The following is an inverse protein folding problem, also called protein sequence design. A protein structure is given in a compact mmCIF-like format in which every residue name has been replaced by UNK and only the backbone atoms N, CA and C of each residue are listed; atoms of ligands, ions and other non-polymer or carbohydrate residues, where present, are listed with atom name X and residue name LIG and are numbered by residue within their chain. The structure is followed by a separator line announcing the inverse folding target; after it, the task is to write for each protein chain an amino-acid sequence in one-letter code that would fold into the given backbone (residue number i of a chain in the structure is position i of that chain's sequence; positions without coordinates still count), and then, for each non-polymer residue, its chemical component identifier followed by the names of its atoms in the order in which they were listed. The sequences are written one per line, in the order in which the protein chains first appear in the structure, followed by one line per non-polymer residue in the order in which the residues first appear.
data_IF_570732922248
#
_entry.id   IF_570732922248
#
_cell.length_a   1.000
_cell.length_b   1.000
_cell.length_c   1.000
_cell.angle_alpha   90.00
_cell.angle_beta   90.00
_cell.angle_gamma   90.00
#
_symmetry.space_group_name_H-M   'P 1'
#
loop_
_entity.id
_entity.type
_entity.pdbx_description
1 polymer ?
#
# COMPACT_ATOMS: atom_id res chain seq x y z
N UNK A 1 9.87 72.87 33.05
CA UNK A 1 10.44 72.73 32.21
C UNK A 1 10.61 70.93 32.51
N UNK A 2 9.58 70.26 31.27
CA UNK A 2 9.26 68.75 31.57
C UNK A 2 10.18 68.50 30.05
N UNK A 3 11.33 67.57 31.25
CA UNK A 3 12.15 66.93 30.24
C UNK A 3 11.73 65.79 29.81
N UNK A 4 11.26 65.39 28.43
CA UNK A 4 11.13 64.20 28.03
C UNK A 4 11.84 63.23 28.05
N UNK A 5 11.92 62.07 28.27
CA UNK A 5 12.99 61.42 28.21
C UNK A 5 12.61 60.25 27.21
N UNK A 6 13.15 60.67 25.78
CA UNK A 6 13.12 59.33 24.68
C UNK A 6 13.37 58.29 24.75
N UNK A 7 12.70 57.11 25.13
CA UNK A 7 13.40 55.59 25.22
C UNK A 7 13.46 55.86 24.06
N UNK A 8 14.60 55.11 23.57
CA UNK A 8 15.43 54.26 21.59
C UNK A 8 15.26 53.33 22.59
N UNK A 9 14.22 52.43 22.07
CA UNK A 9 14.13 50.95 21.91
C UNK A 9 15.33 50.57 21.09
N UNK A 10 16.27 49.57 21.87
CA UNK A 10 17.45 49.23 20.71
C UNK A 10 16.65 48.02 20.01
N UNK A 11 16.04 48.00 18.89
CA UNK A 11 15.67 47.12 18.12
C UNK A 11 16.32 46.59 16.90
N UNK A 12 17.73 47.41 16.34
CA UNK A 12 18.90 47.64 15.90
C UNK A 12 19.53 46.11 16.14
N UNK A 13 19.41 45.03 15.28
CA UNK A 13 19.90 44.05 14.96
C UNK A 13 18.78 42.57 15.43
N UNK A 14 17.53 43.09 16.03
CA UNK A 14 16.39 42.59 16.77
C UNK A 14 15.82 41.56 15.25
N UNK A 15 15.95 41.71 14.46
CA UNK A 15 15.56 40.60 12.76
C UNK A 15 16.57 40.10 12.46
N UNK A 16 17.96 40.12 12.49
CA UNK A 16 19.17 39.27 12.03
C UNK A 16 19.55 38.47 13.97
N UNK A 17 19.37 39.21 14.63
CA UNK A 17 19.22 37.65 16.13
C UNK A 17 18.38 36.73 15.90
N UNK A 18 17.14 37.46 15.60
CA UNK A 18 15.72 36.03 15.37
C UNK A 18 15.53 35.43 14.23
N UNK A 19 16.44 35.89 13.01
CA UNK A 19 16.89 35.25 11.99
C UNK A 19 17.43 33.66 12.04
N UNK A 20 17.27 32.37 11.61
CA UNK A 20 18.25 31.12 11.61
C UNK A 20 19.24 31.04 10.63
N UNK A 21 20.35 31.69 10.45
CA UNK A 21 20.84 31.67 9.09
C UNK A 21 20.67 30.21 8.62
N UNK A 22 20.67 29.72 8.72
CA UNK A 22 20.49 28.47 8.38
C UNK A 22 19.29 27.72 8.09
N UNK A 23 18.16 28.49 8.11
CA UNK A 23 16.91 28.41 7.62
C UNK A 23 16.50 29.18 6.20
N UNK A 24 15.86 27.76 5.90
CA UNK A 24 15.66 27.99 4.46
C UNK A 24 14.90 29.06 3.96
N UNK A 25 14.93 30.30 2.79
CA UNK A 25 14.24 31.45 3.13
C UNK A 25 12.90 31.15 1.99
N UNK A 26 12.07 31.89 2.02
CA UNK A 26 11.02 32.04 1.03
C UNK A 26 11.44 31.77 -0.34
N UNK A 27 12.41 32.85 -0.97
CA UNK A 27 12.96 32.20 -2.24
C UNK A 27 13.38 31.48 -2.58
N UNK A 28 14.32 30.91 -1.57
CA UNK A 28 15.10 29.35 -1.60
C UNK A 28 13.98 28.36 -1.99
N UNK A 29 13.20 28.15 -1.32
CA UNK A 29 11.80 27.49 -1.24
C UNK A 29 10.74 27.52 -2.63
N UNK A 30 11.17 28.62 -3.35
CA UNK A 30 10.44 28.90 -4.66
C UNK A 30 11.23 28.11 -5.92
N UNK A 31 12.56 28.07 -5.39
CA UNK A 31 13.51 27.58 -6.61
C UNK A 31 13.12 25.76 -6.69
N UNK A 32 12.74 25.75 -8.24
CA UNK A 32 12.93 24.40 -8.83
C UNK A 32 11.86 23.69 -8.19
N UNK A 33 10.21 24.77 -7.94
CA UNK A 33 9.33 24.29 -6.75
C UNK A 33 8.99 23.36 -5.59
N UNK A 34 10.29 23.47 -4.72
CA UNK A 34 10.86 23.08 -3.46
C UNK A 34 9.65 23.15 -2.95
N UNK A 35 8.86 24.31 -2.34
CA UNK A 35 8.07 24.26 -1.50
C UNK A 35 6.59 23.40 -1.72
N UNK A 36 6.20 22.89 -3.17
CA UNK A 36 5.51 22.30 -3.55
C UNK A 36 5.56 20.61 -3.49
N UNK A 37 6.61 20.71 -4.46
CA UNK A 37 7.21 19.46 -4.92
C UNK A 37 7.79 18.37 -3.78
N UNK A 38 7.97 19.18 -2.35
CA UNK A 38 8.55 18.67 -0.90
C UNK A 38 6.99 17.87 -0.36
N UNK A 39 5.99 18.47 -0.38
CA UNK A 39 4.68 18.22 0.17
C UNK A 39 4.65 17.29 -0.95
N UNK A 40 4.26 17.36 -2.18
CA UNK A 40 4.14 16.17 -3.47
C UNK A 40 4.93 14.65 -2.75
N UNK A 41 6.14 15.04 -2.52
CA UNK A 41 7.04 13.77 -2.09
C UNK A 41 6.52 13.21 -0.35
N UNK A 42 6.19 14.36 0.27
CA UNK A 42 5.67 13.74 1.59
C UNK A 42 4.61 12.85 1.60
N UNK A 43 3.64 13.34 0.39
CA UNK A 43 2.32 12.39 0.31
C UNK A 43 2.93 10.94 -0.18
N UNK A 44 3.89 10.95 -1.29
CA UNK A 44 4.20 9.56 -2.26
C UNK A 44 4.32 8.55 -0.71
N UNK A 45 5.23 9.33 0.35
CA UNK A 45 5.64 8.25 1.48
C UNK A 45 4.37 8.13 2.30
N UNK A 46 3.77 8.24 2.55
CA UNK A 46 2.42 8.12 3.11
C UNK A 46 1.48 6.69 2.49
N UNK A 47 1.57 6.37 1.17
CA UNK A 47 0.55 6.17 0.17
C UNK A 47 0.25 4.87 0.44
N UNK A 48 1.92 4.09 0.89
CA UNK A 48 2.64 2.79 1.24
C UNK A 48 3.62 3.76 2.26
N UNK A 49 3.11 3.53 3.64
CA UNK A 49 4.38 4.56 4.38
C UNK A 49 5.67 3.73 4.15
N UNK A 50 6.71 4.65 3.84
CA UNK A 50 8.24 4.46 4.10
C UNK A 50 8.96 4.06 5.17
N UNK A 51 8.36 5.02 6.41
CA UNK A 51 8.94 5.01 7.38
C UNK A 51 8.71 3.78 8.20
N UNK A 52 9.48 3.11 8.56
CA UNK A 52 9.55 1.73 9.46
C UNK A 52 8.34 1.30 10.38
N UNK A 53 8.21 1.89 11.45
CA UNK A 53 6.60 1.82 12.33
C UNK A 53 6.17 2.27 11.79
N UNK A 54 5.52 3.56 10.74
CA UNK A 54 4.16 3.43 10.08
C UNK A 54 4.06 2.66 9.66
N UNK A 55 5.28 1.50 8.49
CA UNK A 55 4.66 0.65 7.66
C UNK A 55 4.36 -0.69 8.67
N UNK A 56 4.91 -0.90 9.72
CA UNK A 56 5.02 -1.68 10.46
C UNK A 56 3.36 -1.98 11.32
N UNK A 57 3.12 -0.89 12.10
CA UNK A 57 2.28 -0.65 12.04
C UNK A 57 0.89 -0.52 10.94
N UNK A 58 0.56 -0.03 10.23
CA UNK A 58 0.24 -0.14 9.18
C UNK A 58 -0.33 -1.58 8.17
N UNK A 59 1.09 -2.16 7.89
CA UNK A 59 1.17 -3.46 6.93
C UNK A 59 1.36 -4.50 7.91
N UNK A 60 2.48 -4.39 8.59
CA UNK A 60 3.03 -6.07 8.50
C UNK A 60 1.86 -6.08 9.73
N UNK A 61 1.49 -5.66 10.95
CA UNK A 61 1.07 -5.60 11.93
C UNK A 61 -0.47 -6.06 11.92
N UNK A 62 -1.10 -5.53 11.15
CA UNK A 62 -2.69 -5.33 10.41
C UNK A 62 -3.21 -6.09 9.57
N UNK A 63 -2.70 -5.09 7.95
CA UNK A 63 -3.37 -6.05 7.18
C UNK A 63 -3.04 -6.90 6.86
N UNK A 64 -1.49 -7.16 6.99
CA UNK A 64 -0.71 -8.56 6.66
C UNK A 64 -1.25 -9.77 7.11
N UNK A 65 -1.46 -9.76 8.28
CA UNK A 65 -1.89 -11.05 9.06
C UNK A 65 -3.43 -10.91 8.89
N UNK A 66 -4.39 -10.25 8.80
CA UNK A 66 -5.41 -10.66 8.23
C UNK A 66 -5.71 -11.02 7.16
N UNK A 67 -4.70 -10.67 6.04
CA UNK A 67 -4.54 -11.11 4.60
C UNK A 67 -4.34 -12.38 4.41
N UNK A 68 -2.94 -12.91 5.72
CA UNK A 68 -2.84 -14.29 5.99
C UNK A 68 -1.42 -14.63 4.79
N UNK A 69 -0.66 -13.14 4.98
CA UNK A 69 0.44 -12.88 4.07
C UNK A 69 1.79 -12.77 5.38
N UNK A 70 1.73 -12.32 6.25
CA UNK A 70 2.66 -12.09 7.60
C UNK A 70 1.82 -12.46 8.81
N UNK A 71 2.67 -12.76 10.03
CA UNK A 71 2.26 -13.19 11.12
C UNK A 71 3.92 -12.51 12.08
N UNK A 72 3.55 -12.05 13.37
CA UNK A 72 4.68 -11.96 14.57
C UNK A 72 5.04 -13.07 14.77
N UNK A 73 6.73 -12.66 15.19
CA UNK A 73 7.49 -13.46 16.37
C UNK A 73 7.96 -13.16 17.40
N UNK A 74 6.92 -11.59 17.97
CA UNK A 74 7.21 -11.17 19.15
C UNK A 74 6.85 -11.59 20.03
N UNK A 75 7.29 -12.35 21.08
CA UNK A 75 6.84 -13.19 22.09
C UNK A 75 6.37 -12.34 23.17
N UNK A 76 6.91 -11.17 23.20
CA UNK A 76 5.96 -9.66 24.52
C UNK A 76 4.90 -9.39 23.99
N UNK A 77 4.33 -9.08 22.66
CA UNK A 77 3.50 -8.81 22.22
C UNK A 77 1.80 -9.52 22.32
N UNK A 78 1.48 -9.30 23.91
CA UNK A 78 0.39 -10.47 23.85
C UNK A 78 -0.99 -9.35 23.59
N UNK A 79 -0.78 -8.28 23.13
CA UNK A 79 -2.00 -7.61 22.73
C UNK A 79 -1.57 -7.17 21.21
N UNK A 80 -2.28 -8.01 20.50
CA UNK A 80 -2.14 -7.75 18.68
C UNK A 80 -3.18 -8.05 17.67
N UNK A 81 -2.71 -7.19 16.43
CA UNK A 81 -4.27 -7.13 15.81
C UNK A 81 -4.24 -8.68 14.91
N UNK A 82 -3.59 -9.64 14.80
CA UNK A 82 -3.77 -10.69 14.57
C UNK A 82 -4.26 -11.77 15.27
N UNK A 83 -4.40 -11.38 16.89
CA UNK A 83 -5.20 -11.94 18.07
C UNK A 83 -6.61 -11.34 18.29
N UNK A 84 -6.82 -10.63 17.33
CA UNK A 84 -8.34 -9.68 17.69
C UNK A 84 -8.20 -8.75 18.97
N UNK A 85 -7.11 -8.71 19.68
CA UNK A 85 -7.51 -7.76 20.67
C UNK A 85 -6.15 -6.64 20.77
N UNK A 86 -5.62 -5.93 19.85
CA UNK A 86 -4.74 -5.01 20.11
C UNK A 86 -4.85 -4.12 21.20
N UNK A 87 -3.90 -3.52 21.39
CA UNK A 87 -4.02 -2.18 22.44
C UNK A 87 -4.64 -0.97 22.01
N UNK A 88 -4.87 -0.17 22.85
CA UNK A 88 -5.34 1.01 22.65
C UNK A 88 -4.10 1.91 21.78
N UNK A 89 -2.89 2.16 21.87
CA UNK A 89 -2.18 2.31 21.46
C UNK A 89 -1.80 2.05 20.04
N UNK A 90 -1.90 0.35 19.65
CA UNK A 90 -1.64 -0.05 18.36
C UNK A 90 -3.14 0.48 17.66
N UNK A 91 -4.36 0.45 18.17
CA UNK A 91 -5.15 1.06 17.50
C UNK A 91 -5.33 2.50 17.10
N UNK A 92 -4.89 3.23 17.85
CA UNK A 92 -4.59 4.78 17.89
C UNK A 92 -3.52 5.09 16.54
N UNK A 93 -2.69 5.10 17.04
CA UNK A 93 -1.05 5.39 16.66
C UNK A 93 -1.31 5.55 14.78
N UNK A 94 -1.50 4.50 14.25
CA UNK A 94 -1.32 4.18 12.87
C UNK A 94 -2.57 4.98 12.40
N UNK A 95 -3.91 5.35 13.00
CA UNK A 95 -4.86 6.37 12.64
C UNK A 95 -4.12 7.94 13.01
N UNK A 96 -3.78 7.98 14.10
CA UNK A 96 -3.23 9.70 14.13
C UNK A 96 -2.57 10.37 13.03
N UNK A 97 -1.38 9.49 13.37
CA UNK A 97 -0.12 9.39 12.64
C UNK A 97 -0.39 9.73 10.70
N UNK A 98 -1.29 9.09 10.78
CA UNK A 98 -1.36 9.16 8.98
C UNK A 98 -2.39 10.39 8.99
N UNK A 99 -3.47 10.25 9.50
CA UNK A 99 -4.51 11.56 9.31
C UNK A 99 -3.93 12.78 9.64
N UNK A 100 -2.55 13.46 10.48
CA UNK A 100 -2.11 14.21 10.84
C UNK A 100 -1.07 14.81 9.34
N UNK A 101 -0.21 13.23 9.41
CA UNK A 101 1.09 13.24 8.36
C UNK A 101 0.22 13.99 6.92
N UNK A 102 -0.73 13.30 6.58
CA UNK A 102 -1.86 13.95 5.23
C UNK A 102 -1.94 15.01 4.86
N UNK A 103 -2.62 15.56 6.01
CA UNK A 103 -3.62 16.74 6.34
C UNK A 103 -2.71 18.05 5.91
N UNK A 104 -1.65 18.25 6.38
CA UNK A 104 -0.74 19.50 6.52
C UNK A 104 0.32 19.63 5.39
N UNK A 105 0.60 18.89 4.45
CA UNK A 105 1.00 18.67 3.15
C UNK A 105 0.39 19.03 1.67
N UNK A 106 -1.03 18.16 2.09
CA UNK A 106 -2.16 18.25 1.44
C UNK A 106 -2.91 19.50 1.26
N UNK A 107 -3.43 20.67 2.06
CA UNK A 107 -3.66 21.43 2.89
C UNK A 107 -2.34 22.47 2.10
N UNK A 108 -1.06 22.67 2.40
CA UNK A 108 -0.21 22.98 1.78
C UNK A 108 0.04 23.21 0.57
N UNK A 109 -0.51 22.14 -0.26
CA UNK A 109 -0.44 22.66 -2.33
C UNK A 109 -1.40 23.22 -2.54
N UNK A 110 -2.49 22.77 -1.85
CA UNK A 110 -4.36 22.72 -2.29
C UNK A 110 -4.58 23.81 -2.28
N UNK A 111 -4.38 25.25 -1.04
CA UNK A 111 -4.28 26.31 -0.57
C UNK A 111 -3.54 27.17 -1.26
N UNK A 112 -2.63 26.92 -1.47
CA UNK A 112 -0.97 27.55 -1.64
C UNK A 112 -0.41 27.68 -3.33
N UNK A 113 -1.31 26.78 -4.51
CA UNK A 113 -0.31 26.40 -5.51
C UNK A 113 -1.68 26.73 -6.51
N UNK A 114 -1.61 27.24 -7.40
CA UNK A 114 -2.43 27.33 -8.32
C UNK A 114 -2.29 26.66 -9.44
N UNK A 115 -1.00 25.69 -9.53
CA UNK A 115 -0.16 24.76 -10.42
C UNK A 115 -1.80 23.53 -10.78
N UNK A 116 -2.71 23.41 -11.96
CA UNK A 116 -3.25 22.55 -12.06
C UNK A 116 -2.84 20.51 -11.34
N UNK A 117 -1.51 20.26 -11.97
CA UNK A 117 -0.96 19.40 -11.92
C UNK A 117 -0.33 19.14 -10.55
N UNK A 118 0.02 20.17 -9.57
CA UNK A 118 0.41 19.69 -8.33
C UNK A 118 -0.97 19.51 -7.78
N UNK A 119 -2.25 19.97 -7.94
CA UNK A 119 -2.88 19.97 -7.00
C UNK A 119 -3.57 18.64 -7.41
N UNK A 120 -3.93 18.16 -8.49
CA UNK A 120 -4.26 16.88 -9.23
C UNK A 120 -3.15 15.82 -8.30
N UNK A 121 -1.78 15.85 -8.29
CA UNK A 121 -1.41 15.18 -7.32
C UNK A 121 -1.84 15.14 -5.89
N UNK A 122 -1.98 16.22 -5.63
CA UNK A 122 -2.36 16.60 -3.83
C UNK A 122 -3.50 15.47 -3.95
N UNK A 123 -4.50 15.51 -4.76
CA UNK A 123 -6.06 15.07 -4.70
C UNK A 123 -5.61 13.64 -4.63
N UNK A 124 -4.89 13.36 -5.76
CA UNK A 124 -4.93 12.13 -5.85
C UNK A 124 -4.00 11.12 -4.65
N UNK A 125 -2.94 11.81 -4.19
CA UNK A 125 -2.52 10.72 -3.50
C UNK A 125 -3.29 11.20 -1.93
N UNK A 126 -3.93 11.88 -1.75
CA UNK A 126 -4.93 12.20 -0.58
C UNK A 126 -6.10 11.11 -0.54
N UNK A 127 -6.65 10.79 -1.97
CA UNK A 127 -7.53 9.66 -2.46
C UNK A 127 -6.96 8.73 -1.74
N UNK A 128 -5.29 8.11 -2.58
CA UNK A 128 -4.93 6.83 -2.29
C UNK A 128 -4.33 5.92 -0.93
N UNK A 129 -4.41 7.18 0.16
CA UNK A 129 -4.05 7.16 1.12
C UNK A 129 -5.59 6.97 1.81
N UNK A 130 -6.65 7.57 1.96
CA UNK A 130 -7.79 7.83 2.84
C UNK A 130 -8.49 6.51 2.84
N UNK A 131 -8.74 6.33 1.24
CA UNK A 131 -9.06 4.88 0.98
C UNK A 131 -8.83 3.73 1.72
N UNK A 132 -7.68 3.66 1.89
CA UNK A 132 -6.42 2.54 2.80
C UNK A 132 -7.45 2.36 4.65
N UNK A 133 -7.46 3.82 4.79
CA UNK A 133 -7.62 4.55 5.93
C UNK A 133 -9.36 4.02 6.39
N UNK A 134 -10.10 4.44 5.37
CA UNK A 134 -11.61 4.20 5.38
C UNK A 134 -11.59 2.64 5.60
N UNK A 135 -11.40 1.90 4.61
CA UNK A 135 -11.44 0.25 4.78
C UNK A 135 -10.75 -0.15 6.40
N UNK A 136 -10.49 0.14 6.79
CA UNK A 136 -9.31 -0.10 8.08
C UNK A 136 -10.06 0.54 9.03
N UNK A 137 -10.44 1.57 9.25
CA UNK A 137 -11.37 2.24 10.45
C UNK A 137 -13.32 2.95 9.87
N UNK A 138 -13.44 2.19 8.70
CA UNK A 138 -14.72 2.56 8.64
C UNK A 138 -14.94 4.14 8.24
N UNK A 139 -15.99 4.78 9.15
CA UNK A 139 -15.59 6.31 9.27
C UNK A 139 -14.91 7.30 9.36
N UNK A 140 -14.18 8.25 8.89
CA UNK A 140 -13.53 8.99 9.17
C UNK A 140 -13.63 10.43 8.77
N UNK A 141 -13.06 11.37 9.71
CA UNK A 141 -13.08 12.55 9.51
C UNK A 141 -12.16 12.97 7.55
N UNK A 142 -13.09 12.74 7.08
CA UNK A 142 -12.90 13.07 5.98
C UNK A 142 -12.87 14.52 5.44
N UNK A 143 -14.10 14.81 5.13
CA UNK A 143 -14.67 16.43 4.66
C UNK A 143 -14.29 17.50 5.68
N UNK A 144 -14.26 17.13 6.60
CA UNK A 144 -13.40 18.22 7.43
C UNK A 144 -12.38 17.43 8.34
N UNK A 145 -11.23 17.80 7.82
CA UNK A 145 -10.15 16.90 8.78
C UNK A 145 -9.50 17.61 9.83
N UNK A 146 -9.29 17.37 10.86
CA UNK A 146 -8.54 17.66 12.00
C UNK A 146 -7.83 19.00 11.82
N UNK A 147 -7.97 20.40 12.06
CA UNK A 147 -7.20 21.49 12.24
C UNK A 147 -7.10 21.46 13.91
N UNK A 148 -5.61 22.37 14.00
CA UNK A 148 -5.09 22.62 15.46
C UNK A 148 -6.52 23.63 16.13
N UNK A 149 -6.89 24.46 14.97
CA UNK A 149 -8.43 24.92 16.05
C UNK A 149 -9.69 24.23 16.33
N UNK A 150 -9.61 22.99 15.76
CA UNK A 150 -10.90 22.06 16.12
C UNK A 150 -11.03 21.22 17.59
N UNK A 151 -11.60 21.86 18.19
CA UNK A 151 -12.36 21.13 19.49
C UNK A 151 -12.63 19.45 18.92
N UNK A 152 -13.92 19.58 18.35
CA UNK A 152 -14.45 18.56 17.87
C UNK A 152 -14.45 18.15 16.69
N UNK A 153 -14.45 16.89 15.77
CA UNK A 153 -14.38 16.58 14.71
C UNK A 153 -15.37 15.76 14.26
N UNK A 154 -15.74 15.63 12.70
CA UNK A 154 -17.13 15.15 12.92
C UNK A 154 -16.41 14.30 11.85
N UNK A 155 -16.95 13.04 12.07
CA UNK A 155 -16.69 11.70 11.06
C UNK A 155 -17.50 11.51 9.74
N UNK A 156 -17.55 11.68 8.78
CA UNK A 156 -18.27 11.09 7.34
C UNK A 156 -18.35 9.71 7.33
N UNK A 157 -19.64 9.35 7.26
CA UNK A 157 -20.05 7.98 7.30
C UNK A 157 -19.15 7.34 5.97
N UNK A 158 -18.56 6.28 5.99
CA UNK A 158 -17.65 5.64 4.94
C UNK A 158 -18.28 5.59 3.51
N UNK A 159 -19.67 5.78 3.34
CA UNK A 159 -20.31 5.89 2.32
C UNK A 159 -20.15 7.40 1.56
N UNK A 160 -20.34 8.36 2.17
CA UNK A 160 -20.13 9.83 2.26
C UNK A 160 -18.03 9.79 1.20
N UNK A 161 -17.36 9.27 2.25
CA UNK A 161 -16.20 8.94 2.48
C UNK A 161 -15.65 8.30 0.67
N UNK A 162 -16.40 7.59 0.04
CA UNK A 162 -15.93 6.77 -0.97
C UNK A 162 -17.08 7.81 -2.10
N UNK A 163 -17.80 8.23 -1.67
CA UNK A 163 -18.60 9.33 -2.95
C UNK A 163 -17.75 10.52 -2.99
N UNK A 164 -17.04 10.94 -2.16
CA UNK A 164 -16.39 12.21 -2.03
C UNK A 164 -14.81 11.92 -2.85
N UNK A 165 -14.42 10.63 -2.14
CA UNK A 165 -13.39 10.26 -3.12
C UNK A 165 -12.97 10.07 -4.89
N UNK A 166 -14.02 9.68 -5.12
CA UNK A 166 -14.78 9.18 -6.58
C UNK A 166 -14.53 10.72 -7.02
N UNK A 167 -15.27 11.41 -6.64
CA UNK A 167 -15.41 13.32 -7.49
C UNK A 167 -13.73 13.64 -7.09
N UNK A 168 -13.14 13.60 -6.05
CA UNK A 168 -11.84 13.71 -6.18
C UNK A 168 -10.54 13.22 -7.24
N UNK A 169 -11.37 11.55 -7.13
CA UNK A 169 -10.40 11.23 -8.55
C UNK A 169 -10.40 11.88 -9.63
N UNK A 170 -11.97 11.88 -9.91
CA UNK A 170 -12.51 12.31 -11.46
C UNK A 170 -11.67 13.73 -11.39
N UNK A 171 -11.71 14.78 -10.58
CA UNK A 171 -11.04 15.93 -10.43
C UNK A 171 -9.38 15.71 -10.71
N UNK A 172 -9.02 14.80 -10.20
CA UNK A 172 -7.17 14.71 -10.46
C UNK A 172 -7.19 14.36 -11.52
N UNK A 173 -8.32 13.61 -12.13
CA UNK A 173 -7.99 12.75 -13.81
C UNK A 173 -8.01 13.36 -14.70
N UNK A 174 -8.92 15.25 -14.28
CA UNK A 174 -9.08 15.82 -15.38
C UNK A 174 -7.86 16.86 -15.04
N UNK A 175 -7.29 17.37 -14.20
CA UNK A 175 -6.20 18.12 -14.04
C UNK A 175 -4.86 16.92 -14.83
N UNK A 176 -4.75 16.24 -14.47
CA UNK A 176 -3.62 15.33 -15.45
C UNK A 176 -4.11 15.11 -16.93
N UNK A 177 -5.15 15.10 -17.47
CA UNK A 177 -5.69 15.03 -18.82
C UNK A 177 -5.31 15.82 -19.36
N UNK A 178 -6.14 17.38 -19.10
CA UNK A 178 -5.69 18.99 -19.52
C UNK A 178 -4.20 18.95 -19.48
N UNK A 179 -3.30 18.61 -18.65
CA UNK A 179 -1.91 19.25 -18.40
C UNK A 179 -0.82 17.91 -18.64
N UNK A 180 -1.56 16.88 -20.18
CA UNK A 180 -0.68 15.50 -20.25
C UNK A 180 0.81 16.05 -21.12
N UNK A 181 0.80 16.89 -22.10
CA UNK A 181 2.09 17.69 -22.58
C UNK A 181 3.08 18.02 -21.89
N UNK A 182 2.57 19.20 -20.50
CA UNK A 182 3.12 19.91 -20.12
C UNK A 182 4.18 19.31 -18.92
N UNK A 183 3.61 18.41 -18.07
CA UNK A 183 4.19 18.29 -16.38
C UNK A 183 5.32 17.49 -16.75
N UNK A 184 5.70 16.85 -17.26
CA UNK A 184 7.05 15.98 -17.16
C UNK A 184 8.27 16.50 -16.38
N UNK A 185 9.19 17.67 -17.02
CA UNK A 185 9.88 18.20 -16.62
C UNK A 185 9.76 19.06 -15.04
N UNK A 186 8.85 19.20 -14.81
CA UNK A 186 8.82 19.92 -13.40
C UNK A 186 8.83 19.50 -12.27
N UNK A 187 8.41 18.16 -12.26
CA UNK A 187 7.77 17.34 -11.37
C UNK A 187 8.64 15.72 -11.17
N UNK A 188 9.68 15.58 -12.18
CA UNK A 188 10.51 14.53 -12.21
C UNK A 188 11.31 14.29 -11.23
N UNK A 189 11.70 15.09 -10.61
CA UNK A 189 12.44 15.47 -8.97
C UNK A 189 11.79 14.80 -8.24
N UNK A 190 10.59 14.89 -7.91
CA UNK A 190 9.67 14.74 -6.87
C UNK A 190 9.00 13.85 -6.77
N UNK A 191 8.95 13.27 -8.13
CA UNK A 191 7.92 11.89 -8.29
C UNK A 191 8.64 10.71 -8.31
N UNK A 192 8.75 9.71 -6.98
CA UNK A 192 9.71 8.64 -7.15
C UNK A 192 8.67 7.30 -7.55
N UNK A 193 7.71 7.51 -8.08
CA UNK A 193 6.83 6.44 -8.79
C UNK A 193 7.08 6.76 -10.94
N UNK A 194 6.86 7.63 -11.38
CA UNK A 194 6.36 7.55 -12.19
C UNK A 194 7.41 8.82 -13.23
N UNK A 195 8.18 9.03 -12.04
CA UNK A 195 9.26 10.32 -12.71
C UNK A 195 8.59 11.69 -13.74
N UNK A 196 7.54 12.21 -12.97
CA UNK A 196 6.91 13.18 -13.95
C UNK A 196 5.94 12.70 -15.23
N UNK A 197 5.70 11.39 -15.46
CA UNK A 197 5.50 10.72 -16.48
C UNK A 197 3.67 10.75 -16.12
N UNK A 198 3.07 11.44 -16.74
CA UNK A 198 1.64 11.92 -16.72
C UNK A 198 0.75 10.54 -17.25
N UNK A 199 0.77 10.12 -18.74
CA UNK A 199 0.36 9.20 -19.09
C UNK A 199 0.19 7.96 -17.99
N UNK A 200 1.48 7.68 -17.24
CA UNK A 200 1.01 6.47 -16.73
C UNK A 200 0.54 6.69 -14.94
N UNK A 201 0.84 8.39 -14.32
CA UNK A 201 -0.27 8.65 -13.44
C UNK A 201 -1.74 8.36 -13.76
N UNK A 202 -2.27 9.10 -14.90
CA UNK A 202 -3.33 8.57 -15.67
C UNK A 202 -3.96 7.10 -15.35
N UNK A 203 -3.09 6.22 -16.19
CA UNK A 203 -3.52 4.53 -15.86
C UNK A 203 -3.26 4.03 -14.09
N UNK A 204 -2.17 5.08 -13.31
CA UNK A 204 -2.93 4.53 -11.91
C UNK A 204 -3.93 5.25 -11.03
N UNK A 205 -4.28 6.40 -11.63
CA UNK A 205 -5.67 7.14 -10.71
C UNK A 205 -6.60 5.84 -11.74
N UNK A 206 -7.03 5.95 -12.90
CA UNK A 206 -7.71 4.84 -13.07
C UNK A 206 -8.05 3.21 -12.67
N UNK A 207 -6.81 2.73 -12.65
CA UNK A 207 -6.60 1.40 -11.40
C UNK A 207 -7.09 1.82 -9.84
N UNK A 208 -6.80 2.58 -9.35
CA UNK A 208 -7.39 2.96 -7.94
C UNK A 208 -9.08 3.89 -8.46
N UNK A 209 -9.26 3.93 -8.83
CA UNK A 209 -10.89 3.97 -9.33
C UNK A 209 -11.94 2.73 -9.59
N UNK A 210 -10.87 1.80 -10.06
CA UNK A 210 -11.47 0.42 -10.57
C UNK A 210 -10.96 -0.69 -9.09
N UNK A 211 -9.95 -0.52 -8.48
CA UNK A 211 -9.74 -0.89 -7.00
C UNK A 211 -10.99 -0.64 -6.15
N UNK A 212 -10.82 0.56 -5.96
CA UNK A 212 -12.16 1.40 -5.03
C UNK A 212 -13.53 0.98 -5.72
N UNK A 213 -14.16 0.82 -6.91
CA UNK A 213 -15.48 0.37 -7.50
C UNK A 213 -15.18 -1.03 -7.07
N UNK A 214 -14.30 -2.08 -7.27
CA UNK A 214 -14.68 -3.10 -6.98
C UNK A 214 -14.92 -3.81 -5.23
N UNK A 215 -14.69 -2.54 -4.51
CA UNK A 215 -14.75 -2.89 -3.16
C UNK A 215 -16.57 -2.64 -2.49
N UNK A 216 -16.73 -2.04 -3.54
CA UNK A 216 -18.54 -1.47 -3.63
C UNK A 216 -19.36 -2.66 -4.17
N UNK A 217 -18.83 -4.16 -4.84
CA UNK A 217 -19.26 -4.71 -5.86
C UNK A 217 -20.50 -5.28 -4.56
N UNK A 218 -20.49 -5.51 -3.62
CA UNK A 218 -21.25 -5.81 -2.89
C UNK A 218 -22.65 -5.50 -2.42
N UNK A 219 -22.31 -3.56 -2.00
CA UNK A 219 -22.72 -2.79 -1.19
C UNK A 219 -23.57 -2.26 -1.83
N UNK A 220 -23.17 -1.58 -3.32
CA UNK A 220 -23.51 -0.70 -3.75
C UNK A 220 -23.57 -1.54 -5.51
N UNK A 221 -23.81 -2.28 -5.68
CA UNK A 221 -23.22 -2.87 -7.55
C UNK A 221 -23.72 -2.39 -8.55
N UNK A 222 -24.39 -1.31 -8.27
CA UNK A 222 -25.01 -1.09 -10.13
C UNK A 222 -23.66 0.31 -9.37
N UNK A 223 -23.05 1.42 -8.48
CA UNK A 223 -22.38 2.34 -8.22
C UNK A 223 -21.21 1.43 -9.02
N UNK A 224 -20.66 -0.11 -8.49
CA UNK A 224 -19.67 -0.61 -8.64
C UNK A 224 -19.25 -0.90 -9.92
N UNK A 225 -20.56 -1.61 -10.87
CA UNK A 225 -20.54 -1.65 -11.98
C UNK A 225 -19.98 -0.23 -12.71
N UNK A 226 -20.85 0.65 -12.99
CA UNK A 226 -20.37 1.95 -13.46
C UNK A 226 -18.94 2.62 -13.35
N UNK A 227 -19.07 2.89 -12.08
CA UNK A 227 -17.09 3.65 -11.99
C UNK A 227 -15.97 2.41 -12.18
N UNK A 228 -16.49 0.75 -12.35
CA UNK A 228 -15.45 0.41 -12.76
C UNK A 228 -15.39 0.10 -14.53
N UNK A 229 -16.63 0.26 -14.87
CA UNK A 229 -16.75 0.93 -15.96
C UNK A 229 -15.96 1.99 -16.96
N UNK A 230 -16.17 2.78 -16.41
CA UNK A 230 -15.69 3.86 -16.45
C UNK A 230 -14.12 3.96 -16.93
N UNK A 231 -13.28 3.28 -15.37
CA UNK A 231 -12.17 2.95 -14.97
C UNK A 231 -11.63 2.14 -15.90
N UNK A 232 -11.75 1.30 -16.91
CA UNK A 232 -11.43 0.52 -17.70
C UNK A 232 -11.88 0.90 -18.49
N UNK A 233 -12.87 1.74 -19.37
CA UNK A 233 -12.95 2.54 -20.17
C UNK A 233 -11.35 3.56 -20.53
N UNK A 234 -11.63 4.32 -19.74
CA UNK A 234 -10.08 5.16 -19.42
C UNK A 234 -9.01 5.19 -19.78
N UNK A 235 -9.12 3.30 -19.76
CA UNK A 235 -7.40 2.66 -19.48
C UNK A 235 -6.63 2.81 -17.73
N UNK A 236 -6.61 1.59 -18.06
CA UNK A 236 -6.09 1.12 -16.31
C UNK A 236 -4.49 0.59 -16.61
N UNK A 237 -3.68 0.21 -15.69
CA UNK A 237 -2.35 -0.45 -15.92
C UNK A 237 -2.87 -1.84 -16.44
N UNK A 238 -2.02 -2.28 -17.21
CA UNK A 238 -2.70 -3.41 -18.35
C UNK A 238 -1.19 -4.00 -18.30
N UNK A 239 0.02 -3.62 -18.29
CA UNK A 239 1.79 -3.98 -18.30
C UNK A 239 1.87 -3.79 -17.15
N UNK A 240 3.70 -4.88 -17.13
CA UNK A 240 4.21 -4.61 -15.58
C UNK A 240 5.33 -3.33 -15.59
N UNK A 241 5.18 -2.65 -17.06
CA UNK A 241 6.03 -1.56 -17.50
C UNK A 241 5.23 0.09 -16.92
N UNK A 242 4.23 -0.52 -16.31
CA UNK A 242 3.09 0.40 -16.16
C UNK A 242 2.91 1.04 -14.44
N UNK A 243 3.23 -0.81 -13.87
CA UNK A 243 3.63 -1.13 -12.29
C UNK A 243 3.98 0.13 -11.53
N UNK A 244 2.93 1.02 -10.46
CA UNK A 244 3.21 1.96 -9.57
C UNK A 244 4.26 1.31 -8.34
N UNK A 245 5.31 1.95 -8.75
CA UNK A 245 6.71 0.90 -8.08
C UNK A 245 7.43 2.28 -7.75
N UNK A 246 7.30 2.73 -6.24
CA UNK A 246 7.58 4.17 -5.99
C UNK A 246 9.09 3.55 -5.33
N UNK A 247 10.35 4.69 -5.85
CA UNK A 247 11.63 4.08 -5.58
C UNK A 247 12.02 5.12 -4.78
N UNK A 248 11.88 4.66 -3.57
CA UNK A 248 12.19 5.45 -2.05
C UNK A 248 13.80 5.12 -1.86
N UNK A 249 14.45 6.56 -1.68
CA UNK A 249 15.99 6.22 -1.39
C UNK A 249 16.47 4.81 -0.84
N UNK A 250 15.57 4.52 0.38
CA UNK A 250 16.32 3.23 0.90
C UNK A 250 14.28 2.71 1.64
N UNK A 251 14.51 1.42 1.04
CA UNK A 251 13.40 0.25 1.28
C UNK A 251 13.70 -0.11 2.78
N UNK A 252 13.18 0.98 3.69
CA UNK A 252 13.37 0.45 5.29
C UNK A 252 12.09 -0.58 5.64
N UNK A 253 11.51 -1.35 5.06
CA UNK A 253 10.50 -2.49 5.21
C UNK A 253 12.14 -3.68 5.62
N UNK A 254 13.11 -3.71 4.97
CA UNK A 254 14.24 -4.30 5.31
C UNK A 254 14.67 -4.74 6.82
N UNK A 255 14.72 -3.19 7.24
CA UNK A 255 14.91 -3.31 8.55
C UNK A 255 13.67 -4.53 9.71
N UNK A 256 12.54 -4.36 9.14
CA UNK A 256 11.82 -5.13 10.05
C UNK A 256 11.76 -6.35 9.66
N UNK A 257 12.23 -6.59 8.69
CA UNK A 257 12.40 -8.33 8.52
C UNK A 257 13.79 -8.90 8.57
N UNK A 258 14.75 -7.95 8.43
CA UNK A 258 15.62 -9.00 8.64
C UNK A 258 16.52 -8.64 9.59
N UNK A 259 16.48 -7.41 10.38
CA UNK A 259 17.03 -6.42 11.70
C UNK A 259 16.87 -6.62 12.70
N UNK A 260 14.87 -6.30 12.61
CA UNK A 260 14.34 -6.49 13.86
C UNK A 260 13.82 -7.80 13.94
N UNK A 261 13.45 -8.84 12.44
CA UNK A 261 13.15 -10.04 12.42
C UNK A 261 11.69 -9.73 13.34
N UNK A 262 10.57 -8.89 13.37
CA UNK A 262 9.70 -8.68 14.48
C UNK A 262 7.87 -9.68 13.05
N UNK A 263 8.50 -10.04 12.30
CA UNK A 263 7.48 -10.52 11.52
C UNK A 263 8.11 -11.39 10.55
N UNK A 264 7.38 -12.84 10.47
CA UNK A 264 7.93 -13.88 9.27
C UNK A 264 6.60 -14.37 8.22
N UNK A 265 6.68 -14.62 7.23
CA UNK A 265 5.83 -15.15 6.19
C UNK A 265 4.71 -16.23 7.27
N UNK A 266 3.45 -15.70 6.37
CA UNK A 266 2.09 -16.10 7.60
C UNK A 266 1.80 -17.98 6.87
N UNK A 267 1.36 -19.31 7.31
CA UNK A 267 1.02 -19.92 7.17
C UNK A 267 0.11 -20.14 5.86
N UNK A 268 -0.79 -19.25 5.90
CA UNK A 268 -1.75 -19.29 5.05
C UNK A 268 -1.05 -19.16 3.50
N UNK A 269 -0.35 -18.22 3.26
CA UNK A 269 0.04 -17.90 1.79
C UNK A 269 1.05 -18.80 1.44
N UNK A 270 1.85 -19.10 2.60
CA UNK A 270 3.04 -20.68 2.41
C UNK A 270 2.29 -21.91 1.98
N UNK A 271 0.95 -22.16 2.51
CA UNK A 271 0.43 -23.27 2.21
C UNK A 271 0.11 -23.60 0.91
N UNK A 272 -0.53 -22.26 0.11
CA UNK A 272 -0.92 -22.04 -0.92
C UNK A 272 0.13 -22.16 -1.86
N UNK A 273 1.45 -21.40 -1.72
CA UNK A 273 2.33 -21.56 -2.85
C UNK A 273 2.98 -23.34 -2.66
N UNK A 274 2.71 -23.76 -1.86
CA UNK A 274 4.22 -25.17 -1.53
C UNK A 274 3.23 -26.13 -2.05
N UNK A 275 1.33 -26.10 -2.21
CA UNK A 275 0.40 -27.02 -2.36
C UNK A 275 0.64 -26.58 -4.05
N UNK A 276 0.67 -25.57 -4.35
CA UNK A 276 0.56 -25.44 -5.64
C UNK A 276 2.08 -25.51 -6.58
N UNK A 277 3.25 -25.64 -5.78
CA UNK A 277 4.08 -25.86 -5.95
C UNK A 277 5.06 -24.58 -6.96
N UNK A 278 4.19 -23.19 -6.13
CA UNK A 278 4.37 -22.01 -7.14
C UNK A 278 6.08 -21.13 -7.04
N UNK A 279 6.33 -21.34 -8.24
CA UNK A 279 8.06 -20.60 -8.54
C UNK A 279 7.79 -19.41 -8.07
N UNK A 280 7.27 -18.89 -7.96
CA UNK A 280 7.27 -17.45 -7.48
C UNK A 280 7.37 -17.36 -6.00
N UNK A 281 7.45 -18.59 -5.62
CA UNK A 281 7.70 -18.80 -3.75
C UNK A 281 9.41 -18.20 -3.45
N UNK A 282 10.32 -19.21 -4.30
CA UNK A 282 11.41 -18.46 -4.27
C UNK A 282 12.22 -17.24 -4.43
N UNK A 283 11.32 -16.85 -5.21
CA UNK A 283 11.46 -15.06 -5.39
C UNK A 283 11.29 -14.54 -4.44
N UNK A 284 10.04 -14.61 -3.52
CA UNK A 284 9.82 -14.25 -2.45
C UNK A 284 9.82 -14.16 -1.52
N UNK A 285 10.30 -15.19 -1.18
CA UNK A 285 10.24 -16.03 0.19
C UNK A 285 12.10 -16.53 0.44
N UNK A 286 12.41 -16.25 1.54
CA UNK A 286 13.43 -17.63 1.99
C UNK A 286 13.78 -19.04 2.50
N UNK A 287 14.16 -20.09 1.88
CA UNK A 287 13.43 -21.50 2.37
C UNK A 287 14.42 -21.36 3.92
N UNK A 288 14.19 -22.77 4.81
CA UNK A 288 14.67 -23.19 5.59
C UNK A 288 15.44 -24.16 5.56
N UNK A 289 16.63 -24.80 5.59
CA UNK A 289 17.70 -25.52 5.50
C UNK A 289 16.75 -26.87 6.43
N UNK A 290 16.81 -28.06 6.39
CA UNK A 290 16.15 -28.81 7.13
C UNK A 290 16.95 -30.27 6.72
N UNK A 291 17.49 -30.93 8.34
CA UNK A 291 18.06 -32.31 7.87
C UNK A 291 16.87 -33.43 7.85
N UNK A 292 16.97 -34.18 6.71
CA UNK A 292 15.88 -35.18 6.60
C UNK A 292 16.78 -36.56 6.35
N UNK A 293 17.23 -36.95 7.18
CA UNK A 293 18.15 -38.38 7.36
C UNK A 293 19.57 -38.08 7.14
N UNK A 294 20.72 -38.14 5.64
CA UNK A 294 21.83 -37.57 5.46
C UNK A 294 21.77 -36.71 4.42
N UNK A 295 20.74 -36.08 4.34
CA UNK A 295 20.51 -35.19 3.16
C UNK A 295 19.63 -34.00 4.04
N UNK A 296 20.42 -32.47 3.47
CA UNK A 296 19.94 -31.01 4.34
C UNK A 296 18.89 -30.51 2.79
N UNK A 297 18.05 -30.67 3.36
CA UNK A 297 16.17 -30.15 1.75
C UNK A 297 16.26 -29.12 2.51
N UNK A 298 15.61 -27.99 1.62
CA UNK A 298 15.62 -26.49 1.15
C UNK A 298 13.91 -26.59 1.69
N UNK A 299 13.10 -26.32 2.70
CA UNK A 299 11.72 -26.33 3.02
C UNK A 299 11.16 -24.89 3.10
N UNK A 300 10.34 -24.55 3.14
CA UNK A 300 9.07 -23.18 3.13
C UNK A 300 8.15 -23.45 4.45
N UNK A 301 8.75 -22.62 5.16
CA UNK A 301 6.77 -23.31 6.37
C UNK A 301 6.92 -21.52 6.64
N UNK A 302 5.37 -21.42 7.52
CA UNK A 302 5.05 -20.24 7.39
C UNK A 302 4.17 -20.21 8.77
N UNK A 303 4.70 -19.22 9.25
CA UNK A 303 4.17 -19.05 10.89
C UNK A 303 2.25 -18.83 10.36
N UNK A 304 1.85 -19.66 11.50
CA UNK A 304 0.22 -19.72 11.77
C UNK A 304 -0.08 -18.25 12.43
N UNK A 305 -0.95 -17.60 11.94
CA UNK A 305 -1.49 -16.37 12.31
C UNK A 305 -2.26 -16.43 13.48
N UNK A 306 -1.73 -15.59 14.59
CA UNK A 306 -2.33 -15.55 15.73
C UNK A 306 -1.96 -16.80 16.90
N UNK A 307 -0.77 -17.37 16.62
CA UNK A 307 -0.24 -18.35 17.39
C UNK A 307 0.36 -17.83 18.16
N UNK A 308 0.60 -18.46 19.35
CA UNK A 308 1.33 -18.37 20.96
C UNK A 308 2.97 -17.95 20.26
N UNK A 309 3.59 -17.11 20.48
CA UNK A 309 5.18 -16.96 19.96
C UNK A 309 6.01 -17.26 21.34
N UNK A 310 6.47 -18.85 21.50
CA UNK A 310 7.26 -18.85 22.83
C UNK A 310 8.77 -18.91 23.04
N UNK A 311 9.16 -17.67 21.92
CA UNK A 311 10.48 -17.16 21.81
C UNK A 311 10.57 -16.76 20.74
N UNK A 312 10.70 -15.33 20.10
CA UNK A 312 11.57 -14.79 19.05
C UNK A 312 12.48 -15.54 17.84
N UNK A 313 13.88 -15.89 18.76
CA UNK A 313 14.95 -16.97 18.39
C UNK A 313 14.13 -17.66 17.32
N UNK A 314 13.42 -19.21 18.01
CA UNK A 314 13.07 -20.06 18.04
C UNK A 314 11.95 -19.83 16.01
N UNK A 315 11.04 -18.82 16.17
CA UNK A 315 10.16 -18.61 15.13
C UNK A 315 11.18 -18.14 13.65
N UNK A 316 12.16 -17.10 14.58
CA UNK A 316 13.37 -16.39 13.56
C UNK A 316 13.85 -17.30 12.65
N UNK A 317 14.27 -18.67 13.26
CA UNK A 317 15.17 -19.47 12.94
C UNK A 317 14.29 -20.63 11.91
N UNK A 318 13.15 -20.85 12.12
CA UNK A 318 12.31 -22.33 11.58
C UNK A 318 11.57 -21.79 10.58
N UNK A 319 11.28 -20.25 10.61
CA UNK A 319 10.42 -20.18 9.51
C UNK A 319 10.88 -19.15 8.35
N UNK A 320 10.12 -19.32 7.35
CA UNK A 320 10.49 -18.48 6.17
C UNK A 320 10.38 -17.08 6.34
N UNK A 321 11.16 -16.13 5.50
CA UNK A 321 11.27 -14.56 5.89
C UNK A 321 11.14 -14.25 4.24
N UNK A 322 10.23 -12.59 4.52
CA UNK A 322 10.54 -12.07 3.33
C UNK A 322 11.47 -12.06 3.02
N UNK A 323 11.57 -12.38 1.43
CA UNK A 323 12.73 -11.42 0.71
C UNK A 323 12.54 -10.21 0.14
N UNK A 324 13.24 -9.31 0.77
CA UNK A 324 13.41 -7.64 0.60
C UNK A 324 14.74 -7.12 0.81
N UNK A 325 15.04 -6.06 -0.11
CA UNK A 325 16.42 -5.74 0.28
C UNK A 325 16.33 -3.80 0.17
N UNK A 326 17.55 -2.95 0.99
CA UNK A 326 16.99 -1.60 1.04
C UNK A 326 16.78 -1.07 -0.41
N UNK A 327 16.82 -1.63 -1.43
CA UNK A 327 16.56 -1.60 -2.56
C UNK A 327 15.44 -1.52 -3.02
N UNK A 328 15.05 -2.09 -3.21
CA UNK A 328 13.66 -2.46 -3.58
C UNK A 328 12.81 -1.45 -3.51
N UNK A 329 11.92 -1.45 -4.64
CA UNK A 329 10.91 -0.23 -4.11
C UNK A 329 9.35 -0.98 -3.50
N UNK A 330 8.91 0.19 -2.71
CA UNK A 330 7.25 0.04 -3.03
C UNK A 330 6.75 -0.50 -3.45
N UNK A 331 5.94 -1.23 -3.58
CA UNK A 331 4.79 -1.71 -4.72
C UNK A 331 3.72 -0.93 -4.19
N UNK A 332 2.85 -0.18 -4.67
CA UNK A 332 1.57 0.25 -4.94
C UNK A 332 0.55 -0.87 -5.55
N UNK A 333 0.93 -0.37 -6.63
CA UNK A 333 -0.29 -1.35 -7.54
C UNK A 333 0.39 -1.84 -8.84
N UNK A 334 -0.15 -2.85 -9.50
CA UNK A 334 0.97 -4.17 -10.01
C UNK A 334 -0.28 -4.48 -11.68
N UNK A 335 -0.01 -4.55 -12.41
CA UNK A 335 -0.67 -4.90 -14.30
C UNK A 335 -1.41 -5.95 -13.25
N UNK A 336 -0.92 -7.26 -12.54
CA UNK A 336 -1.99 -8.49 -12.65
C UNK A 336 -3.11 -7.97 -11.29
N UNK A 337 -2.78 -7.71 -10.23
CA UNK A 337 -4.08 -6.52 -9.71
C UNK A 337 -4.61 -6.37 -10.30
N UNK A 338 -4.39 -5.66 -11.40
CA UNK A 338 -5.61 -4.78 -12.15
C UNK A 338 -6.24 -5.71 -13.12
N UNK A 339 -5.51 -6.68 -13.60
CA UNK A 339 -6.02 -7.80 -14.34
C UNK A 339 -7.38 -8.66 -13.75
N UNK A 340 -6.86 -8.98 -12.50
CA UNK A 340 -7.86 -9.81 -11.19
C UNK A 340 -8.61 -8.91 -10.98
N UNK A 341 -8.74 -7.68 -10.89
CA UNK A 341 -9.71 -6.87 -10.98
C UNK A 341 -10.82 -7.17 -12.13
N UNK A 342 -10.42 -6.74 -13.14
CA UNK A 342 -11.30 -6.62 -14.79
C UNK A 342 -11.75 -7.89 -14.27
N UNK A 343 -10.85 -8.89 -14.53
CA UNK A 343 -11.57 -10.56 -14.41
C UNK A 343 -12.61 -10.26 -13.54
N UNK A 344 -12.64 -10.27 -12.46
CA UNK A 344 -13.77 -9.87 -11.43
C UNK A 344 -15.00 -9.34 -12.08
N UNK A 345 -14.76 -8.06 -12.40
CA UNK A 345 -16.03 -7.31 -13.10
C UNK A 345 -16.27 -7.77 -14.25
N UNK A 346 -15.86 -8.46 -15.13
CA UNK A 346 -16.39 -8.95 -16.49
C UNK A 346 -16.79 -10.33 -15.77
N UNK A 347 -16.72 -11.04 -15.04
CA UNK A 347 -17.51 -12.33 -14.25
C UNK A 347 -18.91 -11.91 -13.62
N UNK A 348 -18.72 -10.65 -13.09
CA UNK A 348 -20.03 -10.19 -12.18
C UNK A 348 -20.80 -9.96 -13.30
N UNK A 349 -20.40 -8.81 -14.32
CA UNK A 349 -21.32 -7.96 -15.05
C UNK A 349 -21.06 -7.86 -16.72
N UNK A 350 -20.17 -8.93 -16.88
CA UNK A 350 -19.79 -8.78 -18.42
C UNK A 350 -19.78 -10.03 -19.09
N UNK A 351 -18.63 -10.37 -20.04
CA UNK A 351 -17.97 -11.76 -20.74
C UNK A 351 -17.62 -12.69 -19.74
N UNK A 352 -17.54 -13.87 -19.81
CA UNK A 352 -17.01 -15.07 -18.86
C UNK A 352 -15.97 -15.40 -19.17
N UNK A 353 -16.12 -15.54 -20.86
CA UNK A 353 -15.00 -15.94 -21.94
C UNK A 353 -13.58 -14.97 -21.08
N UNK A 354 -13.78 -13.35 -21.32
CA UNK A 354 -13.37 -12.44 -21.09
C UNK A 354 -12.59 -12.58 -19.68
N UNK A 355 -13.82 -12.59 -18.71
CA UNK A 355 -12.65 -13.06 -17.12
C UNK A 355 -12.04 -14.30 -17.29
N UNK A 356 -11.77 -15.19 -17.67
CA UNK A 356 -10.56 -15.99 -17.80
C UNK A 356 -9.69 -15.39 -18.63
N UNK A 357 -9.82 -14.95 -19.52
CA UNK A 357 -8.48 -14.66 -20.33
C UNK A 357 -8.30 -13.44 -19.37
N UNK A 358 -8.10 -12.36 -19.05
CA UNK A 358 -7.95 -11.97 -17.75
C UNK A 358 -7.44 -12.65 -16.46
N UNK A 359 -8.22 -13.23 -15.97
CA UNK A 359 -6.88 -14.13 -15.06
C UNK A 359 -6.26 -14.75 -15.10
N UNK A 360 -6.49 -15.70 -16.38
CA UNK A 360 -4.58 -16.20 -16.72
C UNK A 360 -3.90 -15.21 -17.02
N UNK A 361 -3.98 -13.90 -17.76
CA UNK A 361 -3.81 -12.93 -18.13
C UNK A 361 -2.69 -12.23 -16.47
N UNK A 362 -3.58 -12.18 -15.46
CA UNK A 362 -3.27 -11.55 -14.51
C UNK A 362 -1.96 -12.35 -13.59
N UNK A 363 -2.53 -13.98 -13.43
CA UNK A 363 -1.20 -15.06 -13.39
C UNK A 363 0.33 -14.88 -14.35
N UNK A 364 0.37 -14.57 -15.95
CA UNK A 364 1.13 -14.37 -16.45
C UNK A 364 2.10 -12.82 -16.02
N UNK A 365 1.51 -11.85 -15.81
CA UNK A 365 2.14 -10.35 -15.56
C UNK A 365 2.62 -11.03 -14.24
N UNK A 366 2.11 -11.62 -12.97
CA UNK A 366 2.50 -11.75 -11.67
C UNK A 366 4.17 -12.75 -12.12
N UNK A 367 3.92 -13.99 -12.69
CA UNK A 367 5.25 -15.04 -13.09
C UNK A 367 6.24 -13.31 -13.95
N UNK A 368 5.95 -13.16 -14.87
CA UNK A 368 6.52 -11.92 -15.39
C UNK A 368 7.23 -10.93 -14.73
N UNK A 369 6.92 -10.37 -13.66
CA UNK A 369 7.00 -9.75 -12.28
C UNK A 369 7.84 -10.15 -11.67
N UNK A 370 7.72 -11.50 -11.03
CA UNK A 370 8.84 -12.01 -10.53
C UNK A 370 9.80 -12.86 -10.88
N UNK A 371 10.51 -12.68 -12.26
CA UNK A 371 10.82 -13.46 -12.70
C UNK A 371 11.16 -14.97 -12.97
N UNK A 372 9.74 -15.10 -13.05
CA UNK A 372 9.66 -16.82 -12.87
C UNK A 372 9.03 -17.72 -14.08
N UNK A 373 9.58 -18.88 -14.39
CA UNK A 373 9.38 -19.33 -15.42
C UNK A 373 7.80 -20.44 -15.24
N UNK A 374 7.39 -21.43 -16.13
CA UNK A 374 6.23 -21.49 -15.99
C UNK A 374 4.90 -21.72 -15.97
N UNK A 375 4.01 -20.30 -16.26
CA UNK A 375 3.30 -19.84 -15.99
C UNK A 375 1.90 -20.44 -16.81
N UNK A 376 1.99 -20.55 -18.22
CA UNK A 376 1.62 -21.64 -18.85
C UNK A 376 0.94 -23.00 -18.09
N UNK A 377 1.88 -23.74 -17.81
CA UNK A 377 1.42 -25.20 -17.40
C UNK A 377 0.72 -25.13 -16.11
N UNK A 378 1.64 -23.76 -14.88
CA UNK A 378 0.66 -23.67 -14.31
C UNK A 378 -1.01 -23.00 -14.06
N UNK A 379 -1.40 -22.25 -15.23
CA UNK A 379 -2.55 -21.69 -15.30
C UNK A 379 -3.47 -23.34 -15.81
N UNK A 380 -2.38 -24.28 -16.47
CA UNK A 380 -3.69 -25.17 -16.86
C UNK A 380 -3.72 -26.25 -15.98
N UNK A 381 -3.09 -26.23 -14.20
CA UNK A 381 -3.04 -26.75 -13.10
C UNK A 381 -4.53 -27.37 -12.49
N UNK A 382 -4.75 -28.56 -12.90
CA UNK A 382 -6.36 -29.04 -12.18
C UNK A 382 -6.29 -29.76 -10.76
N UNK A 383 -4.77 -30.05 -10.80
CA UNK A 383 -4.96 -31.11 -9.50
C UNK A 383 -3.88 -30.51 -7.90
N UNK A 384 -3.16 -30.27 -8.64
CA UNK A 384 -2.62 -29.47 -7.27
C UNK A 384 -3.95 -28.49 -6.75
N UNK A 385 -3.18 -28.60 -5.19
CA UNK A 385 -4.06 -28.03 -4.07
C UNK A 385 -3.37 -27.10 -3.24
N UNK A 386 -3.51 -26.33 -1.95
CA UNK A 386 -3.17 -25.96 -1.11
C UNK A 386 -2.45 -26.78 -0.07
N UNK A 387 -1.50 -26.69 0.21
CA UNK A 387 -0.48 -27.67 1.39
C UNK A 387 -1.10 -28.12 2.44
N UNK A 388 -1.30 -29.03 3.20
CA UNK A 388 -1.65 -28.95 4.38
C UNK A 388 -0.37 -28.30 5.40
N UNK A 389 -1.18 -27.53 6.27
CA UNK A 389 0.06 -27.12 7.21
C UNK A 389 0.93 -27.74 7.77
N UNK A 390 2.11 -27.37 7.69
CA UNK A 390 3.28 -27.86 8.60
C UNK A 390 3.91 -27.17 9.55
N UNK A 391 3.79 -27.59 11.19
CA UNK A 391 4.48 -26.46 11.70
C UNK A 391 5.88 -26.66 12.38
N UNK A 392 7.18 -26.45 11.80
CA UNK A 392 8.11 -26.93 12.16
C UNK A 392 8.73 -27.48 13.39
N UNK A 393 8.33 -26.24 14.32
CA UNK A 393 8.43 -26.41 15.97
C UNK A 393 7.43 -27.95 16.48
N UNK A 394 6.49 -28.52 16.19
CA UNK A 394 5.53 -29.73 15.92
C UNK A 394 4.52 -29.15 17.17
N UNK A 395 4.51 -27.62 17.63
CA UNK A 395 3.72 -27.09 18.27
C UNK A 395 2.16 -27.22 18.27
N UNK A 396 1.45 -26.57 16.83
CA UNK A 396 0.75 -26.50 16.37
C UNK A 396 -0.10 -27.25 14.98
N UNK A 397 -0.87 -28.00 14.66
CA UNK A 397 -1.99 -29.19 13.52
C UNK A 397 -2.81 -28.30 13.32
N UNK A 398 -3.20 -28.20 12.40
CA UNK A 398 -4.70 -28.02 11.53
C UNK A 398 -4.54 -29.76 10.66
N UNK A 399 -6.03 -29.78 10.65
CA UNK A 399 -6.59 -31.09 10.17
C UNK A 399 -7.13 -30.66 8.82
N UNK A 400 -6.31 -31.48 7.79
CA UNK A 400 -7.04 -31.23 6.26
C UNK A 400 -6.47 -29.48 5.56
N UNK A 401 -6.50 -29.16 4.43
CA UNK A 401 -5.88 -28.04 4.15
C UNK A 401 -7.10 -27.09 4.11
N UNK A 402 -6.68 -25.35 3.61
CA UNK A 402 -7.61 -24.50 3.59
C UNK A 402 -8.88 -24.30 2.28
N UNK A 403 -8.38 -24.99 1.36
CA UNK A 403 -9.23 -25.10 -0.08
C UNK A 403 -8.58 -25.98 -0.50
N UNK A 404 -9.87 -26.43 -1.56
CA UNK A 404 -9.59 -27.72 -2.02
C UNK A 404 -10.07 -26.76 -4.08
N UNK A 405 -9.80 -25.91 -4.07
CA UNK A 405 -9.83 -25.41 -5.40
C UNK A 405 -8.30 -24.92 -6.32
N UNK A 406 -8.22 -25.36 -7.31
CA UNK A 406 -7.37 -25.74 -8.02
C UNK A 406 -6.54 -24.58 -8.92
N UNK A 407 -5.89 -24.31 -9.00
CA UNK A 407 -5.53 -23.07 -10.21
C UNK A 407 -6.37 -22.90 -11.58
N UNK A 408 -6.37 -24.05 -12.03
CA UNK A 408 -7.16 -23.93 -13.59
C UNK A 408 -8.31 -23.17 -13.32
N UNK A 409 -8.76 -22.14 -14.22
CA UNK A 409 -10.31 -21.67 -14.39
C UNK A 409 -11.31 -22.88 -14.57
N UNK A 410 -12.22 -22.76 -13.71
CA UNK A 410 -13.46 -23.32 -13.69
C UNK A 410 -14.44 -23.05 -14.29
N UNK A 411 -15.15 -23.52 -15.43
CA UNK A 411 -16.31 -22.97 -16.03
C UNK A 411 -17.48 -23.03 -15.30
N UNK A 412 -17.76 -23.86 -14.37
CA UNK A 412 -19.05 -23.71 -13.68
C UNK A 412 -19.09 -23.03 -12.54
N UNK A 413 -17.89 -22.48 -12.08
CA UNK A 413 -17.75 -21.60 -10.51
C UNK A 413 -18.62 -20.59 -10.55
N UNK A 414 -19.23 -20.58 -9.75
CA UNK A 414 -20.21 -19.34 -8.72
C UNK A 414 -19.08 -18.87 -8.08
N UNK A 415 -19.34 -17.36 -8.17
CA UNK A 415 -18.79 -16.17 -7.70
C UNK A 415 -19.14 -16.34 -6.09
#
# INVERSE_FOLDING_TARGET
MTVMLSMTSCTTGFYEMNTNPNQVTGEQMEVNNYRTGSKIRNLQNLVIPVQEHMYQFNESLSGGPFAGYIASTVDTWLARFETFNPSDDWRKWPFANVMSETYAPYRGIVNQSDDEVANAFATLFRVAIMHRMTDSYGPIPYSNPITNESVFVTYDSQETVYSTMFDELDSAIEGFTKNIGIAASSWNRYDYVYYGNIPQWLKYANSLKLRMAMRLSYVKPELAREKAAEAIAAGVITSNSDNALMHAPENRTALIYNDWSDSRVAADIINYMNGYEDPRREKMFTSVSVEQGDETVEMYYGIRVGSDVSGKTAFTTNYSNMKVTPSDPYLWMNAAEVSFLMAEYELRWGDPTRAKDLYENGIRLSFEERGAAGSEDYILDREKKPATYVDPLGTYSIAGRQSDITIAWEESGNL
#
